data_IF_388501602911
#
_entry.id   IF_388501602911
#
_cell.length_a   1.000
_cell.length_b   1.000
_cell.length_c   1.000
_cell.angle_alpha   90.00
_cell.angle_beta   90.00
_cell.angle_gamma   90.00
#
_symmetry.space_group_name_H-M   'P 1'
#
loop_
_entity.id
_entity.type
_entity.pdbx_description
1 polymer ?
#
# COMPACT_ATOMS: atom_id res chain seq x y z
N UNK A 1 -8.49 -1.56 -20.91
CA UNK A 1 -8.24 -0.28 -20.48
C UNK A 1 -8.54 -0.22 -18.74
N UNK A 2 -7.70 -0.82 -18.35
CA UNK A 2 -8.05 -1.27 -16.86
C UNK A 2 -7.90 -0.22 -15.66
N UNK A 3 -8.77 0.68 -15.64
CA UNK A 3 -8.94 1.91 -14.92
C UNK A 3 -9.12 1.74 -13.53
N UNK A 4 -9.34 0.76 -13.03
CA UNK A 4 -9.44 0.24 -11.81
C UNK A 4 -8.21 -0.08 -11.24
N UNK A 5 -7.89 -1.10 -12.18
CA UNK A 5 -6.36 -1.34 -11.36
C UNK A 5 -4.59 0.08 -11.10
N UNK A 6 -5.59 0.83 -11.87
CA UNK A 6 -4.32 1.80 -11.99
C UNK A 6 -4.90 2.89 -10.91
N UNK A 7 -6.32 2.84 -10.29
CA UNK A 7 -6.67 3.77 -9.34
C UNK A 7 -6.21 3.27 -8.27
N UNK A 8 -6.23 1.58 -8.13
CA UNK A 8 -5.51 1.20 -6.56
C UNK A 8 -4.46 1.17 -6.34
N UNK A 9 -3.23 1.18 -7.95
CA UNK A 9 -1.89 1.51 -7.73
C UNK A 9 -1.76 3.20 -6.89
N UNK A 10 -3.05 3.96 -7.47
CA UNK A 10 -2.95 5.41 -7.61
C UNK A 10 -3.21 5.61 -5.65
N UNK A 11 -4.06 4.90 -5.00
CA UNK A 11 -4.57 5.04 -3.98
C UNK A 11 -3.97 4.43 -2.94
N UNK A 12 -2.95 3.55 -3.02
CA UNK A 12 -1.58 2.92 -2.32
C UNK A 12 -0.53 3.62 -2.32
N UNK A 13 -0.15 3.93 -3.54
CA UNK A 13 1.30 5.01 -3.24
C UNK A 13 0.27 6.06 -2.74
N UNK A 14 -0.25 6.86 -2.75
CA UNK A 14 -0.79 7.86 -1.83
C UNK A 14 -1.34 8.02 -0.78
N UNK A 15 -1.91 6.75 -0.30
CA UNK A 15 -2.10 6.17 0.61
C UNK A 15 -0.74 5.79 1.84
N UNK A 16 -0.06 5.25 0.86
CA UNK A 16 1.19 5.20 2.23
C UNK A 16 2.21 6.47 1.87
N UNK A 17 2.11 7.18 1.10
CA UNK A 17 2.79 8.75 1.19
C UNK A 17 1.68 9.28 2.43
N UNK A 18 0.58 9.60 2.36
CA UNK A 18 0.23 10.18 3.75
C UNK A 18 0.58 9.17 4.96
N UNK A 19 0.29 8.12 5.20
CA UNK A 19 0.74 7.17 6.23
C UNK A 19 2.35 7.48 6.63
N UNK A 20 3.34 7.79 5.82
CA UNK A 20 4.57 7.74 6.01
C UNK A 20 4.56 9.25 6.42
N UNK A 21 4.34 10.02 6.11
CA UNK A 21 4.63 11.92 6.26
C UNK A 21 3.75 12.11 7.85
N UNK A 22 2.19 11.54 7.98
CA UNK A 22 1.75 11.86 9.16
C UNK A 22 1.67 10.96 9.98
N UNK A 23 2.35 10.10 10.60
CA UNK A 23 2.42 9.68 11.51
C UNK A 23 4.25 9.07 11.35
N UNK A 24 5.07 9.72 11.46
CA UNK A 24 6.11 9.73 11.44
C UNK A 24 6.94 10.04 12.63
N UNK A 25 6.69 10.88 13.66
CA UNK A 25 7.05 11.39 15.19
C UNK A 25 6.04 10.94 16.12
N UNK A 26 5.26 9.91 16.28
CA UNK A 26 4.09 10.00 17.21
C UNK A 26 3.99 8.37 17.34
N UNK A 27 4.50 7.54 16.46
CA UNK A 27 4.00 6.21 16.58
C UNK A 27 5.62 5.32 15.59
N UNK A 28 5.95 5.82 16.31
CA UNK A 28 7.75 5.29 15.49
C UNK A 28 8.06 3.73 15.32
N UNK A 29 7.13 2.85 16.15
CA UNK A 29 7.46 1.17 15.94
C UNK A 29 6.13 0.26 15.84
N UNK A 30 5.12 0.69 15.96
CA UNK A 30 3.79 0.13 15.55
C UNK A 30 3.36 -0.27 14.59
N UNK A 31 3.14 1.60 14.07
CA UNK A 31 2.65 1.85 13.05
C UNK A 31 3.51 1.71 11.86
N UNK A 32 4.77 1.75 11.87
CA UNK A 32 5.92 0.93 10.97
C UNK A 32 5.56 -0.11 10.43
N UNK A 33 5.24 -1.56 11.15
CA UNK A 33 5.09 -2.31 11.27
C UNK A 33 4.27 -2.90 10.45
N UNK A 34 2.82 -2.00 10.64
CA UNK A 34 1.82 -1.99 10.27
C UNK A 34 1.83 -1.71 8.82
N UNK A 35 2.41 -0.44 8.77
CA UNK A 35 2.87 0.41 7.23
C UNK A 35 3.88 -1.45 6.38
N UNK A 36 4.60 -1.55 6.97
CA UNK A 36 5.15 -2.40 6.09
C UNK A 36 4.71 -4.25 5.26
N UNK A 37 3.94 -4.54 6.73
CA UNK A 37 2.69 -5.57 6.78
C UNK A 37 2.00 -4.85 5.69
N UNK A 38 1.21 -4.12 5.52
CA UNK A 38 0.51 -3.65 4.18
C UNK A 38 1.19 -3.36 2.85
N UNK A 39 2.55 -2.64 2.58
CA UNK A 39 3.13 -2.95 1.88
C UNK A 39 3.55 -4.50 1.35
N UNK A 40 3.12 -5.19 2.28
CA UNK A 40 4.26 -6.53 1.90
C UNK A 40 2.55 -7.22 1.34
N UNK A 41 1.49 -6.90 1.86
CA UNK A 41 0.42 -7.39 1.30
C UNK A 41 -0.16 -6.58 -0.11
N UNK A 42 0.06 -5.96 -0.28
CA UNK A 42 -0.03 -4.92 -1.42
C UNK A 42 1.12 -5.15 -2.78
N UNK A 43 2.52 -5.62 -2.24
CA UNK A 43 3.49 -6.46 -3.05
C UNK A 43 2.79 -8.24 -4.00
N UNK A 44 2.26 -8.60 -2.97
CA UNK A 44 1.71 -9.51 -3.11
C UNK A 44 0.27 -9.80 -3.77
N UNK A 45 -0.26 -8.97 -3.89
CA UNK A 45 -1.41 -8.51 -4.37
C UNK A 45 -1.01 -7.98 -5.86
N UNK A 46 -0.45 -7.44 -6.33
CA UNK A 46 0.66 -6.86 -7.48
C UNK A 46 0.55 -8.08 -8.36
N UNK A 47 1.76 -8.88 -7.18
CA UNK A 47 2.63 -10.00 -8.06
C UNK A 47 1.67 -11.13 -8.51
N UNK A 48 0.61 -11.55 -7.38
CA UNK A 48 -0.06 -12.74 -7.43
C UNK A 48 -1.49 -12.38 -7.67
N UNK A 49 -2.08 -11.27 -7.71
CA UNK A 49 -3.23 -10.92 -8.08
C UNK A 49 -3.53 -10.97 -9.50
N UNK A 50 -2.94 -11.21 -10.44
CA UNK A 50 -2.98 -11.23 -11.82
C UNK A 50 -3.16 -12.90 -12.33
N UNK A 51 -4.31 -13.49 -11.07
CA UNK A 51 -5.26 -14.53 -11.40
C UNK A 51 -5.76 -13.97 -12.49
N UNK A 52 -5.52 -13.94 -13.95
CA UNK A 52 -5.97 -13.86 -15.39
C UNK A 52 -7.61 -14.91 -15.75
N UNK A 53 -8.77 -13.75 -15.17
CA UNK A 53 -9.83 -14.79 -15.96
C UNK A 53 -10.77 -13.81 -16.19
#
# INVERSE_FOLDING_TARGET
MNNLLNIIIVLLVVGWLIGYIGFGTMVGSLIHVLLVLAVIMLVYRLVFGRKSV
#
